data_IF_347736870542
#
_entry.id   IF_347736870542
#
_cell.length_a   1.000
_cell.length_b   1.000
_cell.length_c   1.000
_cell.angle_alpha   90.00
_cell.angle_beta   90.00
_cell.angle_gamma   90.00
#
_symmetry.space_group_name_H-M   'P 1'
#
loop_
_entity.id
_entity.type
_entity.pdbx_description
1 polymer ?
#
# COMPACT_ATOMS: atom_id res chain seq x y z
N UNK A 1 -5.10 -3.78 17.01
CA UNK A 1 -5.92 -3.97 16.02
C UNK A 1 -5.12 -3.57 14.80
N UNK A 2 -4.24 -4.45 13.82
CA UNK A 2 -3.82 -4.35 12.61
C UNK A 2 -3.89 -5.34 11.31
N UNK A 3 -4.16 -4.89 10.04
CA UNK A 3 -3.49 -5.45 9.06
C UNK A 3 -2.57 -5.46 8.68
N UNK A 4 -1.46 -6.76 7.97
CA UNK A 4 -0.85 -5.95 7.15
C UNK A 4 -1.11 -6.20 5.52
N UNK A 5 -1.56 -5.63 4.72
CA UNK A 5 -1.73 -5.44 3.49
C UNK A 5 -0.57 -5.44 2.64
N UNK A 6 -0.71 -6.07 1.32
CA UNK A 6 0.18 -6.14 0.28
C UNK A 6 -0.50 -5.38 -1.05
N UNK A 7 0.24 -4.13 -1.40
CA UNK A 7 -0.17 -3.25 -2.60
C UNK A 7 1.07 -2.65 -2.82
N UNK A 8 1.02 -2.84 -4.75
CA UNK A 8 2.17 -2.35 -5.31
C UNK A 8 3.02 -3.61 -5.12
N UNK A 9 4.47 -3.09 -4.88
CA UNK A 9 5.63 -3.94 -4.54
C UNK A 9 5.91 -4.31 -2.88
N UNK A 10 4.89 -3.68 -1.99
CA UNK A 10 5.59 -3.55 -0.76
C UNK A 10 4.29 -4.16 0.10
N UNK A 11 4.61 -4.26 1.70
CA UNK A 11 3.69 -4.46 2.66
C UNK A 11 3.49 -3.57 3.20
N UNK A 12 2.26 -2.95 4.20
CA UNK A 12 2.24 -2.27 4.78
C UNK A 12 1.30 -2.67 5.85
N UNK A 13 1.85 -1.94 6.89
CA UNK A 13 1.09 -1.97 8.19
C UNK A 13 -0.39 -1.64 7.93
N UNK A 14 -1.50 -1.64 8.64
CA UNK A 14 -2.61 -0.32 8.79
C UNK A 14 -3.46 -0.59 9.34
N UNK A 15 -4.20 0.19 9.97
CA UNK A 15 -5.36 0.50 11.06
C UNK A 15 -6.58 0.72 10.56
N UNK A 16 -7.79 0.82 11.61
CA UNK A 16 -9.06 0.98 10.77
C UNK A 16 -8.52 2.99 11.11
N UNK A 17 -8.91 3.57 9.70
CA UNK A 17 -8.66 5.52 9.81
C UNK A 17 -7.96 5.71 9.87
N UNK A 18 -6.24 5.02 9.58
CA UNK A 18 -5.14 5.35 8.99
C UNK A 18 -5.30 6.02 7.46
N UNK A 19 -4.47 6.94 7.16
CA UNK A 19 -4.61 7.05 6.00
C UNK A 19 -2.53 6.83 5.48
N UNK A 20 -2.62 6.08 4.53
CA UNK A 20 -1.73 5.67 3.96
C UNK A 20 -0.89 6.34 2.62
N UNK A 21 0.46 6.84 2.47
CA UNK A 21 0.81 6.65 0.87
C UNK A 21 0.94 5.64 0.07
N UNK A 22 0.58 5.45 -0.82
CA UNK A 22 1.31 4.24 -1.80
C UNK A 22 1.01 4.29 -3.21
N UNK A 23 1.86 3.14 -4.04
CA UNK A 23 2.13 3.23 -5.24
C UNK A 23 0.85 3.68 -5.95
N UNK A 24 0.62 4.10 -7.24
CA UNK A 24 -0.28 4.69 -7.72
C UNK A 24 -1.29 3.44 -7.90
N UNK A 25 -2.42 3.76 -7.94
CA UNK A 25 -3.80 2.91 -7.97
C UNK A 25 -4.14 2.99 -9.39
N UNK A 26 -4.88 2.22 -10.41
CA UNK A 26 -5.47 2.49 -11.56
C UNK A 26 -6.96 3.25 -11.13
N UNK A 27 -7.60 2.83 -10.05
CA UNK A 27 -8.88 3.99 -10.11
C UNK A 27 -8.93 5.46 -9.60
N UNK A 28 -10.02 5.66 -9.41
CA UNK A 28 -10.22 7.29 -9.76
C UNK A 28 -10.15 8.02 -8.24
N UNK A 29 -10.04 8.92 -7.86
CA UNK A 29 -10.38 9.74 -6.78
C UNK A 29 -11.91 9.03 -6.27
N UNK A 30 -11.50 9.12 -4.91
CA UNK A 30 -13.21 8.55 -4.08
C UNK A 30 -13.49 6.93 -4.79
N UNK A 31 -12.95 6.22 -5.79
CA UNK A 31 -13.35 4.56 -5.28
C UNK A 31 -12.36 4.19 -4.00
N UNK A 32 -13.66 2.76 -4.33
CA UNK A 32 -13.12 1.71 -3.09
C UNK A 32 -12.61 0.80 -3.79
N UNK A 33 -11.05 0.65 -3.18
CA UNK A 33 -10.23 -0.21 -3.11
C UNK A 33 -10.32 -1.49 -2.48
N UNK A 34 -9.95 -2.89 -2.81
CA UNK A 34 -10.16 -3.95 -2.22
C UNK A 34 -8.48 -3.92 -2.34
N UNK A 35 -7.98 -4.32 -0.72
CA UNK A 35 -6.61 -4.56 -0.58
C UNK A 35 -6.34 -6.26 -0.15
N UNK A 36 -5.65 -6.61 -0.97
CA UNK A 36 -5.35 -8.47 -0.78
C UNK A 36 -4.38 -8.41 1.01
N UNK A 37 -5.08 -8.54 2.28
CA UNK A 37 -4.76 -8.96 3.69
C UNK A 37 -4.05 -10.02 3.68
N UNK A 38 -2.43 -9.52 4.09
CA UNK A 38 -1.53 -11.29 4.15
C UNK A 38 -1.77 -11.52 5.90
N UNK A 39 -1.95 -10.77 6.84
CA UNK A 39 -1.96 -11.08 7.82
C UNK A 39 -2.49 -9.99 8.66
N UNK A 40 -3.42 -10.31 9.94
CA UNK A 40 -4.58 -9.74 10.48
C UNK A 40 -4.12 -10.41 12.25
N UNK A 41 -4.14 -9.06 13.06
CA UNK A 41 -3.87 -9.44 14.19
C UNK A 41 -4.87 -8.42 15.40
N UNK A 42 -5.80 -9.22 15.75
CA UNK A 42 -6.90 -8.50 17.09
C UNK A 42 -6.37 -8.36 18.48
N UNK A 43 -6.19 -9.96 18.67
CA UNK A 43 -5.59 -10.43 19.94
C UNK A 43 -4.72 -11.48 19.67
N UNK A 44 -4.85 -12.67 18.78
CA UNK A 44 -3.76 -13.66 18.45
C UNK A 44 -3.37 -13.48 16.56
N UNK A 45 -2.76 -13.66 16.25
CA UNK A 45 -1.81 -13.11 15.22
C UNK A 45 -2.23 -14.04 14.04
N UNK A 46 -3.36 -14.12 13.10
CA UNK A 46 -3.64 -14.76 12.03
C UNK A 46 -3.18 -14.58 10.98
N UNK A 47 -2.31 -15.78 10.54
CA UNK A 47 -1.20 -16.03 9.38
C UNK A 47 -2.63 -16.95 8.26
N UNK A 48 -3.37 -17.52 8.84
CA UNK A 48 -3.92 -18.91 7.86
C UNK A 48 -4.59 -18.39 6.83
N UNK A 49 -4.23 -18.51 5.20
CA UNK A 49 -4.90 -18.35 4.05
C UNK A 49 -6.13 -18.51 3.85
N UNK A 50 -6.90 -19.65 4.68
CA UNK A 50 -7.84 -19.77 4.56
C UNK A 50 -8.97 -19.00 5.31
N UNK A 51 -8.35 -18.17 6.51
CA UNK A 51 -9.11 -17.25 7.77
C UNK A 51 -8.63 -15.99 7.02
N UNK A 52 -7.78 -15.55 6.12
CA UNK A 52 -7.78 -14.72 5.40
C UNK A 52 -8.42 -13.91 4.17
N UNK A 53 -8.72 -14.83 3.53
CA UNK A 53 -9.71 -15.21 2.28
C UNK A 53 -11.23 -14.25 2.91
N UNK A 54 -11.66 -14.53 4.21
CA UNK A 54 -12.92 -14.05 4.87
C UNK A 54 -12.62 -12.56 5.06
N UNK A 55 -11.46 -12.26 5.12
CA UNK A 55 -11.14 -10.79 5.79
C UNK A 55 -11.00 -9.70 4.17
N UNK A 56 -11.65 -8.62 4.04
CA UNK A 56 -11.82 -7.89 3.19
C UNK A 56 -11.13 -6.54 3.67
N UNK A 57 -9.49 -5.84 3.41
CA UNK A 57 -9.05 -4.71 3.87
C UNK A 57 -9.91 -3.42 2.68
N UNK A 58 -10.92 -3.10 3.01
CA UNK A 58 -11.17 -1.92 2.09
C UNK A 58 -10.87 -0.44 2.16
N UNK A 59 -10.31 -0.10 1.61
CA UNK A 59 -9.65 1.64 1.37
C UNK A 59 -10.39 2.67 0.56
N UNK A 60 -10.51 3.40 0.89
CA UNK A 60 -11.01 4.89 -0.25
C UNK A 60 -9.41 5.35 -0.45
N UNK A 61 -9.75 5.63 -2.11
CA UNK A 61 -8.57 6.62 -2.64
C UNK A 61 -9.20 8.31 -2.35
N UNK A 62 -8.01 8.78 -1.56
CA UNK A 62 -8.50 10.85 -1.15
C UNK A 62 -8.36 11.13 -2.14
N UNK A 63 -6.89 11.00 -2.62
CA UNK A 63 -6.03 11.46 -3.81
C UNK A 63 -5.07 10.88 -4.88
N UNK A 64 -4.66 11.41 -5.73
CA UNK A 64 -3.50 10.59 -6.42
C UNK A 64 -2.52 11.65 -6.27
N UNK A 65 -2.02 12.18 -5.89
CA UNK A 65 -0.23 12.95 -5.73
C UNK A 65 0.73 12.48 -6.59
N UNK A 66 2.03 13.83 -7.50
CA UNK A 66 3.07 13.32 -7.63
C UNK A 66 4.46 13.84 -6.59
N UNK A 67 4.49 13.21 -6.45
CA UNK A 67 5.87 12.78 -5.49
C UNK A 67 7.18 14.35 -5.84
N UNK A 68 7.77 14.76 -4.83
CA UNK A 68 8.72 16.13 -5.22
C UNK A 68 9.77 16.21 -6.80
N UNK A 69 9.98 16.55 -7.73
CA UNK A 69 10.58 16.61 -8.60
C UNK A 69 12.15 16.45 -8.11
N UNK A 70 12.90 14.99 -8.16
CA UNK A 70 13.89 14.45 -8.42
C UNK A 70 14.75 15.18 -9.29
N UNK A 71 16.20 15.95 -9.37
CA UNK A 71 17.06 16.16 -10.47
C UNK A 71 18.21 15.11 -10.09
N UNK A 72 17.89 14.51 -11.29
CA UNK A 72 18.95 13.18 -11.50
C UNK A 72 20.14 13.62 -12.59
N UNK A 73 21.02 14.19 -12.03
CA UNK A 73 22.31 14.76 -12.89
C UNK A 73 23.72 13.45 -12.69
N UNK A 74 23.64 12.84 -13.91
CA UNK A 74 25.18 11.93 -13.71
C UNK A 74 26.13 12.59 -14.57
N UNK A 75 27.43 12.40 -14.29
CA UNK A 75 28.43 13.40 -15.20
C UNK A 75 29.47 12.69 -15.08
N UNK A 76 29.89 12.06 -16.57
CA UNK A 76 31.77 11.13 -15.48
C UNK A 76 32.76 11.98 -16.56
N UNK A 77 33.43 13.01 -16.03
CA UNK A 77 34.45 13.29 -16.82
C UNK A 77 35.59 12.72 -17.43
N UNK A 78 36.31 12.84 -18.65
CA UNK A 78 36.90 12.07 -19.41
C UNK A 78 37.07 10.66 -20.01
N UNK A 79 35.67 10.63 -20.32
CA UNK A 79 35.20 8.99 -20.31
C UNK A 79 33.69 8.88 -20.95
N UNK A 80 33.87 9.01 -22.16
CA UNK A 80 32.50 8.49 -22.49
C UNK A 80 32.57 7.01 -22.08
#
# INVERSE_FOLDING_TARGET
>A
MYAIVKTGGKQYRVEKGQTLLVERLPEDEGATVDLEPLLYRSDDAVFDPAALSTLSVKAKIVEHLRGEKIRVFKFKPKRG
#
